data_IF_681836137235
#
_entry.id   IF_681836137235
#
_cell.length_a   1.000
_cell.length_b   1.000
_cell.length_c   1.000
_cell.angle_alpha   90.00
_cell.angle_beta   90.00
_cell.angle_gamma   90.00
#
_symmetry.space_group_name_H-M   'P 1'
#
loop_
_entity.id
_entity.type
_entity.pdbx_description
1 polymer ?
#
# COMPACT_ATOMS: atom_id res chain seq x y z
N UNK A 1 -4.13 3.21 -13.06
CA UNK A 1 -3.81 3.87 -13.79
C UNK A 1 -2.97 5.30 -13.06
N UNK A 2 -1.12 5.41 -13.72
CA UNK A 2 -0.58 6.51 -13.32
C UNK A 2 -1.10 7.31 -14.00
N UNK A 3 -0.95 8.58 -13.12
CA UNK A 3 -0.81 9.73 -14.04
C UNK A 3 0.39 11.02 -13.91
N UNK A 4 0.51 12.11 -15.02
CA UNK A 4 1.13 13.03 -15.14
C UNK A 4 0.81 14.16 -15.26
N UNK A 5 0.53 15.09 -14.58
CA UNK A 5 -0.12 16.52 -14.75
C UNK A 5 1.07 17.24 -14.47
N UNK A 6 1.27 18.31 -15.44
CA UNK A 6 1.95 19.52 -15.63
C UNK A 6 1.83 20.51 -15.23
N UNK A 7 2.11 20.88 -13.63
CA UNK A 7 1.61 22.26 -12.78
C UNK A 7 3.15 23.01 -12.64
N UNK A 8 3.30 23.67 -13.97
CA UNK A 8 4.61 24.62 -13.94
C UNK A 8 4.59 25.44 -12.60
N UNK A 9 6.07 25.13 -11.55
CA UNK A 9 6.76 24.72 -12.26
C UNK A 9 7.10 23.65 -11.79
N UNK A 10 5.85 22.24 -10.70
CA UNK A 10 5.94 21.27 -10.38
C UNK A 10 5.00 20.13 -11.27
N UNK A 11 5.99 19.28 -11.39
CA UNK A 11 5.13 18.06 -12.14
C UNK A 11 4.68 17.09 -11.08
N UNK A 12 3.57 16.98 -11.25
CA UNK A 12 2.70 16.06 -10.21
C UNK A 12 2.46 14.42 -10.89
N UNK A 13 3.00 13.72 -9.99
CA UNK A 13 2.68 11.89 -10.29
C UNK A 13 1.37 11.59 -9.27
N UNK A 14 0.58 10.92 -9.61
CA UNK A 14 -0.21 10.26 -9.13
C UNK A 14 -0.71 8.97 -9.88
N UNK A 15 -1.04 7.93 -8.26
CA UNK A 15 -1.33 6.74 -8.43
C UNK A 15 -1.96 6.56 -7.40
N UNK A 16 -2.46 5.29 -7.38
CA UNK A 16 -2.62 4.80 -6.41
C UNK A 16 -1.73 3.41 -6.00
N UNK A 17 -1.90 3.65 -4.49
CA UNK A 17 -1.18 2.63 -3.71
C UNK A 17 -1.05 0.67 -3.77
N UNK A 18 -1.95 0.49 -4.39
CA UNK A 18 -1.91 -0.74 -4.93
C UNK A 18 -0.87 -0.83 -6.03
N UNK A 19 -1.24 0.25 -7.04
CA UNK A 19 -0.29 0.35 -8.36
C UNK A 19 1.48 0.45 -8.10
N UNK A 20 1.90 1.48 -7.05
CA UNK A 20 2.89 1.66 -6.41
C UNK A 20 3.26 0.65 -5.98
N UNK A 21 2.77 -0.19 -5.09
CA UNK A 21 3.13 -1.48 -4.45
C UNK A 21 3.34 -2.77 -5.36
N UNK A 22 2.37 -2.88 -6.29
CA UNK A 22 2.39 -3.75 -6.87
C UNK A 22 3.91 -3.44 -8.26
N UNK A 23 3.99 -2.07 -8.52
CA UNK A 23 4.94 -2.30 -9.26
C UNK A 23 6.48 -2.46 -8.52
N UNK A 24 7.05 -1.63 -7.50
CA UNK A 24 7.79 -1.76 -6.62
C UNK A 24 8.22 -3.27 -6.20
N UNK A 25 7.46 -3.41 -5.51
CA UNK A 25 7.25 -5.01 -4.45
C UNK A 25 7.11 -6.03 -5.74
N UNK A 26 6.93 -6.15 -6.59
CA UNK A 26 6.20 -7.37 -7.79
C UNK A 26 7.16 -7.33 -8.86
N UNK A 27 6.78 -5.92 -9.30
CA UNK A 27 7.55 -6.39 -11.28
C UNK A 27 7.27 -4.69 -11.11
N UNK A 28 8.83 -3.82 -11.79
CA UNK A 28 8.48 -2.49 -12.46
C UNK A 28 7.96 -2.56 -13.40
N UNK A 29 8.21 -3.39 -14.44
CA UNK A 29 7.71 -3.63 -15.56
C UNK A 29 5.96 -3.67 -15.89
N UNK A 30 5.88 -3.51 -14.87
CA UNK A 30 3.60 -2.64 -14.72
C UNK A 30 3.69 -1.38 -14.57
N UNK A 31 4.85 -0.99 -14.69
CA UNK A 31 4.39 1.13 -14.64
C UNK A 31 3.86 1.52 -16.25
N UNK A 32 4.85 0.94 -17.18
CA UNK A 32 4.16 1.14 -18.68
C UNK A 32 2.63 1.11 -18.78
N UNK A 33 2.41 -0.05 -18.49
CA UNK A 33 1.01 -0.62 -18.79
C UNK A 33 -0.34 0.50 -17.78
N UNK A 34 0.25 0.43 -16.73
CA UNK A 34 -0.30 1.71 -15.66
C UNK A 34 -0.54 3.07 -16.36
N UNK A 35 0.84 3.68 -17.04
CA UNK A 35 0.66 4.87 -17.44
C UNK A 35 -0.06 4.90 -19.02
N UNK A 36 -0.44 3.96 -19.54
CA UNK A 36 -0.96 3.56 -20.26
C UNK A 36 -2.44 3.23 -20.61
N UNK A 37 -2.75 3.92 -19.19
CA UNK A 37 -4.02 2.96 -18.48
C UNK A 37 -4.18 2.03 -19.07
N UNK A 38 -3.73 0.85 -19.33
CA UNK A 38 -4.19 -0.75 -19.60
C UNK A 38 -4.61 -1.07 -18.31
N UNK A 39 -5.90 -2.17 -18.53
CA UNK A 39 -6.56 -2.50 -17.35
C UNK A 39 -6.08 -3.82 -17.57
N UNK A 40 -5.59 -4.41 -16.23
CA UNK A 40 -5.59 -5.92 -16.03
C UNK A 40 -6.81 -6.27 -15.62
N UNK A 41 -6.63 -7.48 -16.36
CA UNK A 41 -8.20 -8.42 -16.38
C UNK A 41 -7.92 -8.79 -15.05
N UNK A 42 -8.95 -8.87 -13.87
CA UNK A 42 -8.87 -9.53 -13.16
C UNK A 42 -8.74 -11.18 -12.95
N UNK A 43 -8.28 -11.61 -12.27
CA UNK A 43 -8.16 -12.53 -12.56
C UNK A 43 -9.38 -13.44 -11.15
N UNK A 44 -9.48 -15.03 -11.41
CA UNK A 44 -10.58 -15.42 -10.14
C UNK A 44 -10.26 -15.30 -8.83
N UNK A 45 -8.59 -15.03 -8.61
CA UNK A 45 -8.13 -14.90 -7.54
C UNK A 45 -8.64 -13.77 -6.97
N UNK A 46 -8.51 -12.49 -8.20
CA UNK A 46 -8.51 -11.07 -7.51
C UNK A 46 -10.41 -10.82 -7.29
N UNK A 47 -11.27 -11.35 -7.98
CA UNK A 47 -12.52 -11.71 -7.71
C UNK A 47 -13.00 -12.13 -5.92
N UNK A 48 -12.33 -13.14 -5.95
CA UNK A 48 -12.67 -13.80 -4.73
C UNK A 48 -12.08 -13.24 -3.92
N UNK A 49 -11.25 -12.88 -3.75
CA UNK A 49 -10.41 -11.33 -2.50
C UNK A 49 -11.91 -10.46 -2.30
N UNK A 50 -11.73 -10.20 -3.44
CA UNK A 50 -12.55 -8.72 -3.42
C UNK A 50 -14.00 -9.38 -2.77
N UNK A 51 -14.84 -10.49 -2.55
CA UNK A 51 -15.84 -10.70 -2.17
C UNK A 51 -15.32 -11.10 -0.72
N UNK A 52 -14.61 -11.56 -0.34
CA UNK A 52 -13.81 -12.16 0.70
C UNK A 52 -14.20 -10.77 1.66
N UNK A 53 -13.41 -9.92 1.08
CA UNK A 53 -12.97 -8.26 1.99
C UNK A 53 -14.56 -8.03 2.02
N UNK A 54 -15.70 -7.87 1.36
CA UNK A 54 -16.86 -7.38 1.64
C UNK A 54 -17.92 -8.18 2.31
N UNK A 55 -17.23 -9.54 2.61
CA UNK A 55 -18.32 -10.10 3.63
C UNK A 55 -17.77 -10.25 4.82
N UNK A 56 -16.50 -9.89 4.91
CA UNK A 56 -15.47 -9.61 6.03
C UNK A 56 -16.01 -8.40 6.91
N UNK A 57 -16.14 -7.16 5.88
CA UNK A 57 -16.73 -5.94 6.31
C UNK A 57 -18.04 -5.82 7.02
N UNK A 58 -18.96 -6.47 5.93
CA UNK A 58 -20.31 -6.86 6.50
C UNK A 58 -20.28 -7.45 7.75
N UNK A 59 -19.57 -8.39 8.31
CA UNK A 59 -19.53 -9.71 9.25
C UNK A 59 -19.12 -8.72 10.79
N UNK A 60 -17.95 -8.31 10.22
CA UNK A 60 -17.63 -7.09 11.48
C UNK A 60 -18.72 -5.78 12.09
N UNK A 61 -19.40 -5.00 10.57
CA UNK A 61 -20.30 -3.91 10.55
C UNK A 61 -21.52 -4.67 12.03
N UNK A 62 -22.11 -5.81 11.05
CA UNK A 62 -22.97 -6.47 12.07
C UNK A 62 -22.80 -7.23 13.75
N UNK A 63 -21.12 -7.09 14.04
CA UNK A 63 -21.01 -8.00 15.27
C UNK A 63 -20.35 -7.08 15.74
N UNK A 64 -19.74 -6.26 15.82
CA UNK A 64 -18.78 -5.00 16.39
C UNK A 64 -19.46 -3.82 16.19
N UNK A 65 -19.88 -3.26 17.51
CA UNK A 65 -19.91 -1.75 17.83
C UNK A 65 -18.77 -1.57 18.28
N UNK A 66 -19.06 -0.83 16.77
CA UNK A 66 -17.13 0.36 16.73
C UNK A 66 -17.99 1.65 16.10
N UNK A 67 -18.20 2.97 17.10
CA UNK A 67 -18.32 4.08 17.08
C UNK A 67 -17.23 5.29 15.87
N UNK A 68 -17.75 4.99 14.53
CA UNK A 68 -17.09 5.68 13.48
C UNK A 68 -15.71 6.99 13.95
N UNK A 69 -15.05 6.36 13.65
CA UNK A 69 -13.47 7.93 13.90
C UNK A 69 -14.04 9.13 12.94
N UNK A 70 -14.66 9.79 12.88
CA UNK A 70 -13.96 10.73 12.14
C UNK A 70 -12.95 11.49 11.50
N UNK A 71 -12.27 11.86 10.14
CA UNK A 71 -11.48 12.20 9.86
C UNK A 71 -10.30 13.11 10.40
N UNK A 72 -11.42 14.06 11.43
CA UNK A 72 -10.60 15.11 11.97
C UNK A 72 -10.46 14.46 13.30
N UNK A 73 -11.20 13.49 13.99
CA UNK A 73 -10.63 12.70 14.87
C UNK A 73 -9.46 12.08 14.59
N UNK A 74 -9.17 11.66 13.77
CA UNK A 74 -7.98 10.30 13.48
C UNK A 74 -6.90 11.49 13.10
N UNK A 75 -7.26 12.73 12.84
CA UNK A 75 -6.18 13.60 12.58
C UNK A 75 -5.40 14.51 13.42
N UNK A 76 -6.61 14.69 14.77
CA UNK A 76 -6.39 15.02 15.78
C UNK A 76 -5.16 13.79 16.66
N UNK A 77 -3.99 14.43 16.54
CA UNK A 77 -2.93 13.57 17.31
C UNK A 77 -3.20 13.58 18.69
N UNK A 78 -4.20 14.81 19.77
CA UNK A 78 -4.27 14.64 20.58
C UNK A 78 -5.83 14.12 21.37
N UNK A 79 -6.17 13.28 20.37
CA UNK A 79 -7.87 12.45 20.75
C UNK A 79 -7.38 11.17 21.51
N UNK A 80 -7.94 11.40 22.65
CA UNK A 80 -7.84 9.53 22.97
C UNK A 80 -9.17 8.99 22.50
N UNK A 81 -8.46 8.16 21.56
CA UNK A 81 -10.07 7.27 21.17
C UNK A 81 -9.46 6.03 21.17
N UNK A 82 -9.98 5.21 22.12
CA UNK A 82 -9.65 3.78 22.33
C UNK A 82 -10.69 2.99 20.91
N UNK A 83 -9.82 2.62 19.95
CA UNK A 83 -10.31 1.78 19.01
C UNK A 83 -11.37 1.97 17.64
N UNK A 84 -11.06 2.25 17.15
CA UNK A 84 -11.48 2.47 15.70
C UNK A 84 -11.52 1.81 14.22
N UNK A 85 -12.89 1.25 13.78
CA UNK A 85 -12.19 0.37 12.24
C UNK A 85 -12.95 1.28 11.72
N UNK A 86 -12.01 1.57 10.27
CA UNK A 86 -12.53 2.50 9.35
C UNK A 86 -11.83 2.56 8.00
N UNK A 87 -12.62 1.95 7.02
CA UNK A 87 -11.79 2.50 5.45
C UNK A 87 -11.84 3.78 4.88
N UNK A 88 -10.47 4.47 5.71
CA UNK A 88 -9.96 5.80 5.86
C UNK A 88 -9.41 5.72 3.83
N UNK A 89 -10.04 7.07 3.63
CA UNK A 89 -9.16 7.07 1.99
C UNK A 89 -8.04 8.00 2.30
N UNK A 90 -6.83 7.71 1.80
CA UNK A 90 -5.36 8.14 2.43
C UNK A 90 -4.69 8.72 0.93
N UNK A 91 -4.15 10.39 1.22
CA UNK A 91 -2.96 10.39 -0.12
C UNK A 91 -1.80 10.66 0.98
N UNK A 92 -0.78 9.66 0.41
CA UNK A 92 0.21 10.50 0.55
C UNK A 92 0.38 11.16 -0.42
N UNK A 93 1.15 12.28 0.16
CA UNK A 93 2.01 13.55 -0.96
C UNK A 93 3.41 13.70 -0.29
N UNK A 94 4.60 13.60 -1.00
CA UNK A 94 6.33 13.16 -0.91
C UNK A 94 6.72 14.46 -2.02
N UNK A 95 7.01 15.49 -1.53
CA UNK A 95 7.70 16.36 -2.48
C UNK A 95 9.02 15.50 -2.96
N UNK A 96 9.98 15.85 -3.67
CA UNK A 96 10.66 15.30 -4.08
C UNK A 96 11.36 16.01 -5.59
N UNK A 97 12.77 16.16 -5.29
CA UNK A 97 13.08 17.11 -5.84
C UNK A 97 14.63 16.45 -7.09
N UNK A 98 14.48 16.46 -8.17
CA UNK A 98 15.51 16.15 -9.67
C UNK A 98 15.76 17.09 -10.41
N UNK A 99 16.80 17.29 -10.01
CA UNK A 99 17.42 18.42 -10.46
C UNK A 99 16.97 19.29 -10.43
N UNK A 100 16.57 20.59 -11.65
CA UNK A 100 15.87 21.42 -11.90
C UNK A 100 14.12 20.98 -11.58
N UNK A 101 13.84 19.95 -11.80
CA UNK A 101 12.63 19.64 -11.63
C UNK A 101 11.91 19.39 -10.27
N UNK A 102 10.95 19.92 -9.73
CA UNK A 102 9.95 19.57 -8.57
C UNK A 102 9.25 18.73 -8.84
N UNK A 103 9.05 17.95 -8.35
CA UNK A 103 7.88 16.66 -8.66
C UNK A 103 7.35 15.87 -6.92
N UNK A 104 5.96 16.43 -6.94
CA UNK A 104 4.89 15.58 -5.94
C UNK A 104 4.42 14.37 -6.44
N UNK A 105 4.89 13.39 -5.97
CA UNK A 105 4.23 12.04 -5.62
C UNK A 105 3.24 11.89 -5.00
N UNK A 106 1.72 12.10 -5.42
CA UNK A 106 0.52 11.78 -4.68
C UNK A 106 0.11 10.19 -4.78
N UNK A 107 -0.01 9.29 -3.70
CA UNK A 107 -0.40 7.76 -3.66
C UNK A 107 -1.58 8.00 -3.09
N UNK A 108 -2.61 7.83 -3.88
CA UNK A 108 -4.29 7.73 -3.15
C UNK A 108 -4.30 6.02 -3.32
N UNK A 109 -5.01 6.03 -2.09
CA UNK A 109 -5.37 4.81 -1.36
C UNK A 109 -6.92 4.62 -0.09
N UNK A 110 -7.23 3.47 0.05
CA UNK A 110 -8.02 2.99 1.02
C UNK A 110 -7.26 2.19 2.08
N UNK A 111 -7.81 2.43 3.43
CA UNK A 111 -7.17 1.44 4.40
C UNK A 111 -8.06 0.46 4.51
N UNK A 112 -7.82 -0.75 4.62
CA UNK A 112 -8.29 -1.83 5.34
C UNK A 112 -9.17 -1.65 6.47
N UNK A 113 -7.96 -1.27 7.48
CA UNK A 113 -8.72 -1.19 8.81
C UNK A 113 -7.48 0.51 9.98
N UNK A 114 -8.12 0.48 10.50
CA UNK A 114 -7.10 1.89 11.47
C UNK A 114 -7.53 1.46 12.74
N UNK A 115 -6.36 1.12 13.58
CA UNK A 115 -7.14 1.35 15.09
C UNK A 115 -5.68 1.98 15.46
N UNK A 116 -6.18 3.37 16.31
CA UNK A 116 -5.57 3.94 17.23
C UNK A 116 -6.07 3.86 18.63
N UNK A 117 -5.06 4.18 19.60
CA UNK A 117 -5.59 4.30 20.99
C UNK A 117 -4.36 5.73 21.79
N UNK A 118 -4.58 6.12 22.69
CA UNK A 118 -3.39 7.10 23.31
C UNK A 118 -2.07 7.35 22.77
N UNK A 119 -1.50 6.07 22.23
CA UNK A 119 0.17 5.78 22.43
C UNK A 119 0.43 4.96 20.46
N UNK A 120 -1.01 4.35 20.29
CA UNK A 120 -0.19 3.14 19.32
C UNK A 120 -1.31 3.82 18.23
N UNK A 121 -0.65 3.86 16.83
CA UNK A 121 -1.65 4.40 15.55
C UNK A 121 -1.16 2.64 14.82
N UNK A 122 -2.13 2.15 14.54
CA UNK A 122 -2.23 0.73 13.94
C UNK A 122 -2.75 0.64 12.54
N UNK A 123 -2.17 0.49 11.58
CA UNK A 123 -2.83 0.24 9.98
C UNK A 123 -2.98 -1.53 9.97
N UNK A 124 -3.90 -2.14 9.76
CA UNK A 124 -3.85 -3.23 9.44
C UNK A 124 -4.91 -3.53 8.10
N UNK A 125 -4.13 -4.35 7.06
CA UNK A 125 -4.35 -4.99 6.00
C UNK A 125 -4.74 -6.60 6.06
N UNK A 126 -5.82 -6.26 5.18
CA UNK A 126 -6.32 -7.65 5.46
C UNK A 126 -5.90 -8.35 4.12
N UNK A 127 -5.96 -9.68 4.15
CA UNK A 127 -5.59 -10.84 2.81
C UNK A 127 -5.46 -11.96 2.32
N UNK A 128 -6.52 -12.55 1.19
CA UNK A 128 -7.48 -13.62 1.10
C UNK A 128 -6.82 -14.04 -0.01
N UNK A 129 -5.79 -14.48 0.57
CA UNK A 129 -5.36 -15.45 -1.20
C UNK A 129 -5.82 -17.35 -1.41
N UNK A 130 -5.80 -17.66 -2.40
CA UNK A 130 -5.93 -18.75 -2.88
C UNK A 130 -5.71 -19.63 -2.06
N UNK A 131 -3.70 -19.41 -1.69
CA UNK A 131 -2.76 -20.64 -1.24
C UNK A 131 -2.14 -20.23 -0.12
N UNK A 132 -3.29 -20.27 0.73
CA UNK A 132 -2.69 -20.28 1.93
C UNK A 132 -0.60 -20.51 2.60
N UNK A 133 -1.20 -22.04 1.63
CA UNK A 133 0.73 -22.70 1.97
C UNK A 133 1.67 -21.96 1.64
N UNK A 134 1.32 -20.98 0.97
CA UNK A 134 2.82 -20.17 0.50
C UNK A 134 2.95 -19.06 1.76
N UNK A 135 2.29 -18.90 2.79
CA UNK A 135 2.65 -18.11 3.79
C UNK A 135 2.59 -18.79 5.07
N UNK A 136 3.03 -20.24 5.15
CA UNK A 136 3.25 -21.01 5.84
C UNK A 136 4.80 -20.98 6.88
N UNK A 137 5.58 -20.91 6.07
CA UNK A 137 7.21 -21.30 6.30
C UNK A 137 7.31 -19.56 6.39
N UNK A 138 7.12 -18.25 5.80
CA UNK A 138 7.26 -17.05 5.93
C UNK A 138 7.46 -16.47 6.92
N UNK A 139 8.72 -16.09 7.16
CA UNK A 139 8.76 -14.90 9.08
C UNK A 139 7.75 -13.92 8.25
N UNK A 140 8.33 -13.23 7.52
CA UNK A 140 8.09 -11.49 7.15
C UNK A 140 7.03 -12.05 5.66
N UNK A 141 5.92 -10.69 5.28
CA UNK A 141 5.17 -10.70 4.31
C UNK A 141 5.77 -10.42 3.03
N UNK A 142 5.14 -10.51 1.72
CA UNK A 142 5.57 -10.07 0.63
C UNK A 142 6.18 -8.48 0.92
N UNK A 143 7.52 -8.36 -0.07
CA UNK A 143 7.29 -6.53 -0.25
C UNK A 143 6.20 -5.23 -0.32
N UNK A 144 5.79 -5.94 -1.45
CA UNK A 144 4.67 -5.41 -1.49
C UNK A 144 3.21 -5.06 -0.50
N UNK A 145 3.61 -6.21 -0.11
CA UNK A 145 2.31 -5.89 1.11
C UNK A 145 3.09 -5.04 2.41
N UNK A 146 4.43 -5.53 2.74
CA UNK A 146 4.85 -4.46 3.68
C UNK A 146 4.94 -3.09 3.19
N UNK A 147 5.18 -2.79 2.18
CA UNK A 147 4.91 -1.31 1.37
C UNK A 147 3.63 -0.87 1.03
N UNK A 148 2.84 -1.46 1.03
CA UNK A 148 1.42 -1.11 1.27
C UNK A 148 1.14 -0.49 2.53
N UNK A 149 1.12 -1.51 3.48
CA UNK A 149 1.37 -1.37 5.12
C UNK A 149 1.81 0.27 5.57
N UNK A 150 3.25 0.05 4.93
CA UNK A 150 3.97 1.70 5.52
C UNK A 150 3.47 2.94 4.47
N UNK A 151 2.91 2.63 3.56
CA UNK A 151 2.11 4.05 2.72
C UNK A 151 0.82 4.18 3.23
N UNK A 152 0.39 3.45 4.00
CA UNK A 152 -1.16 3.75 4.40
C UNK A 152 -0.94 4.37 6.25
N UNK A 153 0.06 3.87 6.52
CA UNK A 153 0.49 4.16 7.88
C UNK A 153 0.95 5.94 7.76
N UNK A 154 1.79 6.01 6.92
CA UNK A 154 2.32 7.44 6.61
C UNK A 154 1.33 8.20 6.06
N UNK A 155 0.26 7.96 5.02
CA UNK A 155 -1.10 8.66 4.53
C UNK A 155 -1.66 9.09 5.23
N UNK A 156 -1.40 8.70 6.84
CA UNK A 156 -3.02 9.42 7.39
C UNK A 156 -2.30 10.93 8.10
N UNK A 157 -1.19 10.92 7.96
CA UNK A 157 -0.54 12.17 8.92
C UNK A 157 -0.24 13.40 7.40
N UNK A 158 -0.13 12.88 6.18
CA UNK A 158 0.38 13.57 5.16
C UNK A 158 -0.24 15.19 5.02
N UNK A 159 -0.78 15.48 5.22
CA UNK A 159 -1.87 16.90 4.88
C UNK A 159 -1.27 17.61 6.24
N UNK A 160 -0.76 17.61 7.47
CA UNK A 160 -0.16 17.95 8.29
C UNK A 160 0.89 18.38 8.37
N UNK A 161 1.70 18.23 6.97
CA UNK A 161 2.99 18.81 6.42
C UNK A 161 3.98 18.16 7.20
N UNK A 162 3.71 16.82 7.64
CA UNK A 162 4.69 15.64 7.98
C UNK A 162 5.09 15.13 6.44
N UNK A 163 5.67 15.40 5.40
CA UNK A 163 5.33 14.63 4.15
C UNK A 163 7.12 14.62 3.60
N UNK A 164 8.08 14.77 4.46
CA UNK A 164 9.36 15.01 4.58
C UNK A 164 10.08 13.17 5.75
N UNK A 165 10.54 13.26 4.91
CA UNK A 165 11.17 11.32 6.28
C UNK A 165 11.57 11.84 7.87
N UNK A 166 12.20 13.07 7.78
CA UNK A 166 12.60 13.61 9.33
C UNK A 166 11.16 13.93 9.81
N UNK A 167 10.50 14.23 9.79
CA UNK A 167 9.11 14.73 10.07
C UNK A 167 8.42 13.60 10.38
N UNK A 168 8.19 12.73 9.70
CA UNK A 168 7.45 11.56 10.18
C UNK A 168 8.13 10.70 11.14
N UNK A 169 9.06 11.26 11.86
CA UNK A 169 9.30 10.61 13.30
C UNK A 169 9.13 11.35 14.36
N UNK A 170 8.68 13.03 14.56
CA UNK A 170 8.73 14.17 14.72
C UNK A 170 6.97 14.13 15.53
N UNK A 171 5.72 12.93 14.95
CA UNK A 171 4.61 12.72 15.76
C UNK A 171 4.79 12.51 17.03
N UNK A 172 4.57 13.46 17.23
CA UNK A 172 4.57 13.10 19.10
C UNK A 172 3.94 11.87 19.48
N UNK A 173 4.47 11.37 20.17
CA UNK A 173 3.87 9.71 21.46
C UNK A 173 3.01 9.47 20.52
N UNK A 174 2.97 9.00 19.11
CA UNK A 174 2.38 7.85 18.32
C UNK A 174 3.46 6.66 18.06
N UNK A 175 3.32 5.56 18.97
CA UNK A 175 4.09 4.50 18.05
C UNK A 175 2.93 4.16 16.72
N UNK A 176 4.18 3.65 15.81
CA UNK A 176 3.31 3.06 14.68
C UNK A 176 3.62 1.97 14.32
N UNK A 177 2.32 1.14 14.18
CA UNK A 177 3.38 -0.14 13.84
C UNK A 177 1.67 -0.33 13.02
N UNK A 178 2.22 -2.04 11.90
CA UNK A 178 1.27 -2.65 11.05
C UNK A 178 0.95 -3.44 11.15
N UNK A 179 -0.32 -4.38 10.35
CA UNK A 179 -0.98 -5.45 10.79
C UNK A 179 -1.17 -5.96 9.52
N UNK A 180 -0.11 -7.51 9.22
CA UNK A 180 -0.48 -7.79 7.74
C UNK A 180 -1.65 -9.30 8.11
N UNK A 181 -2.90 -9.20 7.86
CA UNK A 181 -3.27 -10.55 8.41
C UNK A 181 -3.62 -11.36 7.37
N UNK A 182 -3.47 -12.31 7.03
CA UNK A 182 -3.67 -13.51 6.28
C UNK A 182 -4.90 -14.50 6.61
N UNK A 183 -6.06 -14.21 6.07
CA UNK A 183 -7.17 -14.98 6.20
C UNK A 183 -7.49 -15.94 5.18
N UNK A 184 -8.08 -17.24 5.85
CA UNK A 184 -8.58 -18.26 5.44
C UNK A 184 -10.03 -17.54 5.01
N UNK A 185 -10.31 -17.58 3.28
CA UNK A 185 -11.70 -17.32 2.84
C UNK A 185 -12.95 -18.51 3.24
N UNK A 186 -12.01 -19.78 3.16
CA UNK A 186 -12.99 -21.20 2.97
C UNK A 186 -12.80 -21.31 4.47
N UNK A 187 -12.63 -20.89 5.49
CA UNK A 187 -12.83 -20.97 6.68
C UNK A 187 -13.26 -20.01 7.71
N UNK A 188 -14.29 -19.24 7.50
CA UNK A 188 -15.04 -18.30 7.84
C UNK A 188 -14.01 -17.06 8.16
N UNK A 189 -13.12 -16.54 7.22
CA UNK A 189 -12.56 -15.58 7.13
C UNK A 189 -11.76 -15.69 7.77
N UNK A 190 -11.34 -16.84 9.07
CA UNK A 190 -10.33 -16.89 10.40
C UNK A 190 -9.18 -16.64 9.82
N UNK A 191 -8.49 -15.81 10.87
CA UNK A 191 -6.47 -15.83 10.58
C UNK A 191 -6.13 -16.80 10.33
N UNK A 192 -5.28 -17.10 9.45
CA UNK A 192 -4.61 -18.19 9.03
C UNK A 192 -2.75 -17.91 9.97
N UNK A 193 -2.54 -16.60 9.73
CA UNK A 193 -1.22 -15.92 9.76
C UNK A 193 -1.37 -14.25 9.67
N UNK A 194 -0.60 -14.09 10.99
CA UNK A 194 -0.21 -12.49 11.06
C UNK A 194 0.95 -12.08 10.99
N UNK A 195 1.22 -10.84 10.18
CA UNK A 195 2.57 -10.70 10.60
C UNK A 195 2.44 -8.95 11.07
N UNK A 196 3.41 -8.88 12.05
CA UNK A 196 3.07 -7.54 12.41
C UNK A 196 4.54 -7.03 12.72
N UNK A 197 4.83 -5.41 12.62
CA UNK A 197 6.09 -4.62 12.84
C UNK A 197 5.64 -3.08 12.87
N UNK A 198 6.97 -2.58 13.93
CA UNK A 198 6.79 -1.25 14.35
C UNK A 198 7.35 -0.25 12.79
N UNK A 199 7.16 0.83 12.95
CA UNK A 199 8.07 1.79 11.37
C UNK A 199 8.97 2.07 12.60
N UNK A 200 9.77 1.44 12.15
CA UNK A 200 11.68 2.05 12.19
C UNK A 200 11.99 3.11 11.28
N UNK A 201 13.01 3.62 11.65
CA UNK A 201 13.73 4.73 10.84
C UNK A 201 14.19 3.68 9.31
N UNK A 202 14.18 2.67 9.16
CA UNK A 202 15.28 2.20 8.28
C UNK A 202 13.50 1.72 7.17
N UNK A 203 12.60 1.17 7.84
CA UNK A 203 11.09 1.19 7.28
C UNK A 203 10.55 2.82 6.65
N UNK A 204 10.98 3.27 6.67
CA UNK A 204 10.85 5.04 6.49
C UNK A 204 11.26 5.21 5.50
N UNK A 205 12.81 4.77 5.91
CA UNK A 205 14.12 4.93 4.53
C UNK A 205 13.57 4.07 3.69
N UNK A 206 13.09 2.60 3.57
CA UNK A 206 12.67 2.26 2.48
C UNK A 206 11.73 2.90 1.44
N UNK A 207 10.46 3.14 2.54
CA UNK A 207 9.56 3.53 1.90
C UNK A 207 9.81 4.81 0.78
N UNK A 208 10.89 5.75 1.68
CA UNK A 208 11.06 7.02 0.73
C UNK A 208 11.67 6.76 -0.40
N UNK A 209 12.43 5.52 -0.26
CA UNK A 209 13.39 5.17 -1.69
C UNK A 209 12.69 4.49 -2.50
N UNK A 210 11.83 3.63 -2.05
CA UNK A 210 10.46 3.01 -3.07
C UNK A 210 9.90 4.25 -3.77
N UNK A 211 9.29 5.41 -3.02
CA UNK A 211 8.50 6.15 -3.87
C UNK A 211 9.85 7.19 -5.09
N UNK A 212 11.13 7.67 -4.64
CA UNK A 212 11.98 8.05 -5.43
C UNK A 212 11.97 7.82 -6.60
N UNK A 213 12.61 5.95 -6.25
CA UNK A 213 12.18 5.12 -7.74
C UNK A 213 11.66 4.96 -8.70
N UNK A 214 10.35 5.01 -7.62
CA UNK A 214 8.79 4.85 -8.70
C UNK A 214 8.46 6.44 -9.12
N UNK A 215 8.98 7.62 -8.82
CA UNK A 215 9.38 8.72 -9.54
C UNK A 215 10.06 8.68 -10.99
N UNK A 216 11.31 8.58 -10.31
CA UNK A 216 12.11 8.47 -11.35
C UNK A 216 11.92 7.56 -12.54
N UNK A 217 11.67 6.27 -12.29
CA UNK A 217 11.15 5.23 -13.42
C UNK A 217 9.72 5.80 -14.37
N UNK A 218 8.73 6.54 -13.57
CA UNK A 218 8.02 7.04 -14.23
C UNK A 218 8.24 8.73 -15.02
N UNK A 219 8.97 9.04 -14.82
CA UNK A 219 9.42 10.32 -15.09
C UNK A 219 10.68 9.75 -16.58
N UNK A 220 11.09 8.37 -16.52
CA UNK A 220 12.03 8.03 -17.20
C UNK A 220 13.22 8.33 -17.59
N UNK A 221 13.67 8.98 -16.00
CA UNK A 221 15.03 8.96 -15.39
C UNK A 221 15.83 7.54 -15.01
N UNK A 222 15.45 6.47 -14.85
CA UNK A 222 15.85 5.39 -14.89
C UNK A 222 15.39 4.28 -15.48
N UNK A 223 15.79 3.69 -15.75
CA UNK A 223 15.42 1.86 -16.50
C UNK A 223 15.19 1.33 -15.27
N UNK A 224 14.10 0.82 -16.10
CA UNK A 224 13.68 -0.86 -15.27
C UNK A 224 14.18 -1.92 -14.90
N UNK A 225 14.44 -2.35 -13.62
CA UNK A 225 14.95 -3.77 -13.01
C UNK A 225 14.01 -4.58 -13.33
N UNK A 226 14.41 -5.90 -13.64
CA UNK A 226 14.53 -7.43 -14.22
C UNK A 226 14.23 -7.76 -12.68
N UNK A 227 12.71 -7.59 -12.35
CA UNK A 227 12.59 -8.92 -11.17
C UNK A 227 11.19 -9.76 -11.77
N UNK A 228 11.02 -9.93 -12.59
CA UNK A 228 10.49 -10.84 -13.42
C UNK A 228 11.19 -12.49 -13.32
N UNK A 229 10.23 -13.23 -13.18
CA UNK A 229 10.68 -15.18 -13.04
C UNK A 229 9.62 -15.61 -13.20
N UNK A 230 9.82 -16.64 -13.61
CA UNK A 230 8.54 -18.00 -14.44
C UNK A 230 7.43 -17.86 -13.57
N UNK A 231 7.62 -18.07 -12.43
CA UNK A 231 6.51 -17.82 -10.91
C UNK A 231 6.10 -16.23 -11.23
N UNK A 232 6.60 -15.27 -11.33
CA UNK A 232 5.89 -13.96 -11.13
C UNK A 232 5.30 -13.57 -12.73
N UNK A 233 5.79 -13.89 -13.68
CA UNK A 233 5.04 -13.95 -15.03
C UNK A 233 3.59 -14.78 -15.17
N UNK A 234 3.54 -15.86 -14.82
CA UNK A 234 2.76 -17.34 -14.61
C UNK A 234 1.33 -16.41 -14.51
N UNK A 235 1.16 -15.32 -12.93
CA UNK A 235 -0.33 -15.35 -12.64
C UNK A 235 -0.10 -13.58 -12.72
N UNK A 236 0.93 -13.14 -13.70
CA UNK A 236 0.82 -11.49 -13.89
C UNK A 236 -0.36 -11.79 -15.05
N UNK A 237 -1.05 -10.34 -14.51
CA UNK A 237 -2.72 -9.92 -15.06
C UNK A 237 -1.93 -8.92 -16.78
N UNK A 238 -0.78 -8.94 -16.74
CA UNK A 238 -0.36 -8.26 -17.99
C UNK A 238 0.49 -9.31 -18.85
N UNK A 239 0.69 -10.29 -18.44
CA UNK A 239 1.95 -11.63 -18.88
C UNK A 239 1.85 -11.63 -20.35
N UNK A 240 0.49 -11.44 -20.87
CA UNK A 240 0.10 -11.73 -22.71
C UNK A 240 0.26 -11.09 -23.01
N UNK A 241 0.40 -9.65 -22.55
CA UNK A 241 0.96 -7.78 -23.33
C UNK A 241 2.37 -8.13 -22.66
N UNK A 242 3.00 -8.45 -21.91
CA UNK A 242 4.59 -7.96 -21.21
C UNK A 242 5.41 -8.86 -22.48
N UNK A 243 6.11 -7.96 -23.36
CA UNK A 243 7.87 -8.53 -23.86
C UNK A 243 8.59 -8.79 -22.78
N UNK A 244 8.30 -8.84 -21.60
CA UNK A 244 9.71 -9.26 -20.72
C UNK A 244 9.21 -10.16 -19.82
N UNK A 245 8.32 -10.95 -20.46
CA UNK A 245 7.46 -11.90 -19.84
C UNK A 245 8.89 -13.55 -20.15
N UNK A 246 8.83 -14.04 -18.69
CA UNK A 246 9.03 -15.48 -18.67
C UNK A 246 8.56 -16.50 -18.26
N UNK A 247 8.44 -16.96 -19.36
CA UNK A 247 7.82 -18.68 -19.66
C UNK A 247 8.48 -19.17 -18.80
N UNK A 248 7.76 -20.70 -18.40
CA UNK A 248 8.15 -21.67 -17.81
C UNK A 248 8.75 -22.58 -19.24
N UNK A 249 9.77 -22.75 -19.24
CA UNK A 249 10.11 -24.20 -19.97
C UNK A 249 9.46 -25.52 -19.56
#
# INVERSE_FOLDING_TARGET
MIKIHEADPIKIITSSVTNFCDSLGYCEYKIPFHIEGIKAKPTLETIQGTRAHIQEEKFEEEHFEFEPITEEQLSDISTNVEFKREKIFTNLLIPLQFSDDQVLVSLLGRTDKVFRNNQTLVVQDDKFPNKLEKYADRFEPYPSQILQALTYLNSLYSDKGYNDPESWFEIPHTEKSWIIQIRDKHNDNKPYKIFQGMQTREALEYLHYSIDRFARLVLGIEEFEHHNSAQKCKPCSFALQCEFRVDTL
#
